data_IF_537653455826
#
_entry.id   IF_537653455826
#
_cell.length_a   1.000
_cell.length_b   1.000
_cell.length_c   1.000
_cell.angle_alpha   90.00
_cell.angle_beta   90.00
_cell.angle_gamma   90.00
#
_symmetry.space_group_name_H-M   'P 1'
#
loop_
_entity.id
_entity.type
_entity.pdbx_description
1 polymer ?
#
# COMPACT_ATOMS: atom_id res chain seq x y z
N UNK A 1 10.52 -25.67 27.45
CA UNK A 1 9.98 -25.88 25.53
C UNK A 1 8.93 -24.26 25.40
N UNK A 2 8.06 -23.78 25.79
CA UNK A 2 7.17 -23.00 25.20
C UNK A 2 7.84 -21.81 24.88
N UNK A 3 9.18 -21.55 25.34
CA UNK A 3 9.45 -20.23 24.64
C UNK A 3 11.17 -20.36 23.56
N UNK A 4 11.15 -22.37 23.65
CA UNK A 4 11.52 -22.35 23.02
C UNK A 4 11.95 -22.10 21.21
N UNK A 5 13.16 -21.29 20.87
CA UNK A 5 13.25 -20.36 19.60
C UNK A 5 14.12 -21.64 18.19
N UNK A 6 13.03 -21.78 17.05
CA UNK A 6 14.04 -22.51 16.14
C UNK A 6 15.09 -21.71 15.52
N UNK A 7 15.11 -21.94 14.41
CA UNK A 7 16.33 -20.99 13.46
C UNK A 7 15.86 -20.05 13.03
N UNK A 8 15.00 -19.61 12.65
CA UNK A 8 14.03 -18.07 12.21
C UNK A 8 14.09 -17.51 14.14
N UNK A 9 14.20 -17.85 14.96
CA UNK A 9 13.59 -17.18 16.36
C UNK A 9 12.29 -17.46 16.58
N UNK A 10 11.67 -18.27 15.51
CA UNK A 10 10.11 -18.61 16.26
C UNK A 10 10.04 -19.21 17.45
N UNK A 11 9.25 -18.88 18.27
CA UNK A 11 9.08 -19.85 19.28
C UNK A 11 7.48 -20.62 18.58
N UNK A 12 7.03 -22.04 19.74
CA UNK A 12 6.06 -22.59 18.77
C UNK A 12 4.81 -21.65 18.71
N UNK A 13 4.17 -20.83 19.56
CA UNK A 13 3.00 -20.43 19.46
C UNK A 13 3.35 -19.46 18.29
N UNK A 14 4.60 -18.78 17.69
CA UNK A 14 4.78 -18.12 16.57
C UNK A 14 4.71 -18.73 15.27
N UNK A 15 5.52 -19.91 15.15
CA UNK A 15 5.83 -21.15 14.04
C UNK A 15 4.10 -21.49 13.79
N UNK A 16 3.02 -21.73 15.37
CA UNK A 16 1.78 -21.85 14.89
C UNK A 16 0.88 -20.74 14.41
N UNK A 17 1.43 -19.69 14.61
CA UNK A 17 0.57 -18.35 13.98
C UNK A 17 1.14 -18.22 12.24
N UNK A 18 1.91 -18.72 12.08
CA UNK A 18 2.78 -18.35 10.60
C UNK A 18 2.39 -19.54 9.67
N UNK A 19 1.89 -20.70 10.58
CA UNK A 19 0.88 -21.69 9.93
C UNK A 19 -0.28 -22.03 9.77
N UNK A 20 -0.95 -20.66 10.40
CA UNK A 20 -2.21 -20.46 10.18
C UNK A 20 -3.26 -20.89 11.34
N UNK A 21 -2.21 -21.97 12.24
CA UNK A 21 -2.97 -22.87 13.66
C UNK A 21 -4.17 -22.57 14.81
N UNK A 22 -4.59 -20.90 14.42
CA UNK A 22 -4.47 -19.98 15.63
C UNK A 22 -5.66 -20.47 16.53
N UNK A 23 -6.28 -21.59 16.86
CA UNK A 23 -6.75 -22.26 17.68
C UNK A 23 -5.77 -22.87 18.64
N UNK A 24 -4.31 -23.29 18.34
CA UNK A 24 -3.57 -23.86 18.95
C UNK A 24 -2.33 -22.65 19.17
N UNK A 25 -2.82 -21.67 18.67
CA UNK A 25 -1.92 -20.49 19.20
C UNK A 25 -2.61 -19.84 20.83
N UNK A 26 -3.88 -20.09 20.50
CA UNK A 26 -4.60 -19.33 21.71
C UNK A 26 -4.73 -20.82 22.76
N UNK A 27 -4.37 -21.97 22.37
CA UNK A 27 -4.52 -22.70 23.78
C UNK A 27 -3.07 -22.80 23.98
N UNK A 28 -2.03 -22.17 23.55
CA UNK A 28 -0.81 -22.15 24.17
C UNK A 28 -0.22 -20.78 24.87
N UNK A 29 -0.78 -19.36 24.55
CA UNK A 29 -0.95 -18.07 25.14
C UNK A 29 -2.10 -18.79 26.71
N UNK A 30 -3.06 -19.29 26.62
CA UNK A 30 -3.78 -19.89 27.44
C UNK A 30 -2.69 -20.79 28.54
N UNK A 31 -2.07 -21.47 28.34
CA UNK A 31 -1.02 -21.76 28.93
C UNK A 31 0.20 -21.16 29.58
N UNK A 32 0.41 -20.03 29.09
CA UNK A 32 1.69 -19.07 29.20
C UNK A 32 1.32 -17.66 28.34
N UNK A 33 0.64 -16.83 29.16
CA UNK A 33 0.09 -15.66 28.37
C UNK A 33 1.29 -14.87 28.50
N UNK A 34 2.45 -14.59 28.52
CA UNK A 34 3.98 -14.29 28.22
C UNK A 34 4.09 -14.88 26.59
N UNK A 35 3.42 -15.23 26.10
CA UNK A 35 3.92 -15.61 24.94
C UNK A 35 3.42 -14.65 23.95
N UNK A 36 2.43 -13.90 24.29
CA UNK A 36 1.75 -12.65 23.60
C UNK A 36 2.95 -11.65 23.26
N UNK A 37 3.79 -11.57 23.72
CA UNK A 37 5.38 -10.71 23.61
C UNK A 37 6.05 -11.48 22.19
N UNK A 38 5.98 -12.50 22.43
CA UNK A 38 7.24 -13.30 21.50
C UNK A 38 7.38 -12.78 20.50
N UNK A 39 8.98 -12.98 19.65
CA UNK A 39 9.28 -12.30 18.82
C UNK A 39 10.31 -13.45 17.70
N UNK A 40 10.15 -13.69 16.93
CA UNK A 40 11.32 -14.01 15.60
C UNK A 40 12.31 -13.20 15.32
N UNK A 41 13.25 -13.46 14.62
CA UNK A 41 14.85 -13.06 14.10
C UNK A 41 14.47 -11.72 13.76
N UNK A 42 13.35 -11.53 12.77
CA UNK A 42 12.78 -10.27 12.41
C UNK A 42 11.76 -9.52 13.18
N UNK A 43 12.44 -9.65 14.48
CA UNK A 43 11.46 -9.02 15.36
C UNK A 43 9.98 -8.60 15.05
N UNK A 44 9.67 -9.29 14.38
CA UNK A 44 8.03 -9.71 14.24
C UNK A 44 7.16 -10.34 15.55
N UNK A 45 6.51 -9.22 16.01
CA UNK A 45 5.47 -9.91 17.01
C UNK A 45 4.15 -10.82 16.79
N UNK A 46 3.50 -11.51 17.38
CA UNK A 46 2.22 -12.01 16.99
C UNK A 46 1.18 -11.14 15.96
N UNK A 47 1.26 -9.80 16.44
CA UNK A 47 0.47 -8.63 15.51
C UNK A 47 0.68 -8.69 14.31
N UNK A 48 2.37 -8.69 13.80
CA UNK A 48 2.52 -9.16 12.41
C UNK A 48 1.92 -10.51 11.77
N UNK A 49 1.34 -11.00 12.68
CA UNK A 49 1.65 -12.74 11.86
C UNK A 49 -0.50 -12.68 11.61
N UNK A 50 -1.08 -12.45 13.03
CA UNK A 50 -2.36 -12.73 13.08
C UNK A 50 -3.40 -11.71 12.76
N UNK A 51 -3.21 -11.26 11.66
CA UNK A 51 -3.93 -10.85 10.94
C UNK A 51 -5.64 -11.47 10.47
N UNK A 52 -4.89 -12.40 9.92
CA UNK A 52 -6.03 -13.47 9.77
C UNK A 52 -7.23 -13.84 11.15
N UNK A 53 -7.08 -13.76 12.38
CA UNK A 53 -7.29 -14.23 13.28
C UNK A 53 -7.80 -12.70 14.50
N UNK A 54 -8.81 -11.87 14.24
CA UNK A 54 -9.19 -10.68 15.42
C UNK A 54 -9.55 -11.09 16.22
N UNK A 55 -9.86 -12.25 16.76
CA UNK A 55 -9.75 -12.18 18.38
C UNK A 55 -8.58 -12.42 19.15
N UNK A 56 -7.87 -13.17 18.50
CA UNK A 56 -6.64 -12.97 19.17
C UNK A 56 -5.93 -11.92 19.28
N UNK A 57 -6.15 -11.54 17.47
CA UNK A 57 -4.99 -9.82 17.31
C UNK A 57 -5.65 -9.16 18.71
N UNK A 58 -6.80 -8.62 18.75
CA UNK A 58 -7.41 -8.17 19.92
C UNK A 58 -7.05 -8.46 21.36
N UNK A 59 -7.46 -9.51 21.45
CA UNK A 59 -6.25 -10.08 23.22
C UNK A 59 -5.20 -9.55 23.09
N UNK A 60 -4.03 -9.73 22.36
CA UNK A 60 -2.82 -9.36 22.08
C UNK A 60 -2.68 -7.87 22.74
N UNK A 61 -3.49 -7.25 21.10
CA UNK A 61 -3.27 -5.81 21.39
C UNK A 61 -4.22 -5.02 22.39
N UNK A 62 -4.95 -5.88 23.39
CA UNK A 62 -5.18 -5.44 24.92
C UNK A 62 -4.79 -5.62 26.23
N UNK A 63 -3.77 -6.68 26.08
CA UNK A 63 -2.83 -7.12 26.63
C UNK A 63 -1.26 -6.12 26.79
N UNK A 64 -1.50 -5.64 25.75
CA UNK A 64 -0.13 -5.02 25.48
C UNK A 64 -0.24 -4.10 24.54
N UNK A 65 -0.90 -2.98 24.37
CA UNK A 65 -1.39 -2.16 23.23
C UNK A 65 0.34 -1.38 22.61
N UNK A 66 1.60 -1.60 23.51
CA UNK A 66 2.60 -1.25 22.81
C UNK A 66 2.93 -2.20 21.81
N UNK A 67 2.29 -3.67 21.58
CA UNK A 67 3.23 -4.20 20.40
C UNK A 67 2.55 -3.73 18.76
N UNK A 68 1.33 -2.98 18.93
CA UNK A 68 1.37 -2.09 17.68
C UNK A 68 2.18 -1.16 17.53
N UNK A 69 2.96 -0.51 18.11
CA UNK A 69 3.77 0.40 17.64
C UNK A 69 5.52 -0.14 17.76
N UNK A 70 5.38 -1.57 17.67
CA UNK A 70 6.56 -2.58 17.44
C UNK A 70 7.30 -2.53 15.32
N UNK A 71 8.37 -2.22 15.24
CA UNK A 71 8.13 -2.33 13.79
C UNK A 71 8.88 -3.23 13.70
N UNK A 72 9.08 -4.74 12.38
CA UNK A 72 9.99 -5.79 12.05
C UNK A 72 11.28 -4.69 12.25
N UNK A 73 12.42 -5.72 12.35
CA UNK A 73 13.94 -5.65 11.29
C UNK A 73 13.92 -5.80 9.87
N UNK A 74 12.88 -6.44 9.02
CA UNK A 74 13.18 -6.62 7.72
C UNK A 74 12.93 -5.19 6.97
N UNK A 75 11.55 -5.19 6.74
CA UNK A 75 10.63 -4.14 5.72
C UNK A 75 10.58 -2.60 6.93
N UNK A 76 10.80 -2.99 8.44
CA UNK A 76 10.52 -1.83 9.10
C UNK A 76 8.87 -1.79 9.58
N UNK A 77 7.82 -2.89 9.15
CA UNK A 77 6.14 -2.56 9.00
C UNK A 77 5.79 -2.85 10.76
N UNK A 78 5.13 -1.79 10.72
CA UNK A 78 4.34 -2.04 12.04
C UNK A 78 3.27 -2.88 11.93
N UNK A 79 2.22 -3.74 12.61
CA UNK A 79 1.54 -4.43 12.40
C UNK A 79 0.06 -3.61 11.52
N UNK A 80 0.03 -2.60 12.19
CA UNK A 80 -0.73 -2.08 10.95
C UNK A 80 -0.33 -2.27 9.37
N UNK A 81 1.29 -1.60 8.72
CA UNK A 81 1.11 -2.04 7.69
C UNK A 81 0.64 -3.59 7.15
N UNK A 82 1.13 -4.29 7.96
CA UNK A 82 0.79 -5.82 7.76
C UNK A 82 -1.16 -6.27 7.76
N UNK A 83 -1.60 -5.13 8.23
CA UNK A 83 -3.02 -5.20 8.25
C UNK A 83 -3.45 -4.41 7.06
N UNK A 84 -2.80 -3.79 6.48
CA UNK A 84 -3.37 -3.22 5.22
C UNK A 84 -3.00 -3.87 4.07
N UNK A 85 -2.07 -5.06 4.01
CA UNK A 85 -1.48 -6.25 3.24
C UNK A 85 -3.04 -6.68 2.62
N UNK A 86 -4.27 -7.07 3.92
CA UNK A 86 -5.48 -8.00 3.66
C UNK A 86 -6.20 -7.50 3.83
N UNK A 87 -6.95 -7.03 2.57
CA UNK A 87 -7.89 -6.01 2.33
C UNK A 87 -9.56 -6.93 3.29
N UNK A 88 -9.27 -8.11 3.13
CA UNK A 88 -10.24 -8.86 4.16
C UNK A 88 -10.22 -8.85 5.35
N UNK A 89 -9.86 -8.00 6.29
CA UNK A 89 -9.20 -7.84 7.53
C UNK A 89 -9.84 -6.09 7.71
N UNK A 90 -11.11 -5.72 7.31
CA UNK A 90 -11.27 -4.41 7.52
C UNK A 90 -12.13 -3.88 8.79
N UNK A 91 -12.51 -4.98 9.37
CA UNK A 91 -13.52 -4.52 10.39
C UNK A 91 -12.16 -4.87 12.06
N UNK A 92 -11.30 -5.51 11.61
CA UNK A 92 -9.98 -5.45 12.19
C UNK A 92 -9.27 -4.34 12.09
N UNK A 93 -8.91 -3.98 10.97
CA UNK A 93 -8.14 -2.67 10.38
C UNK A 93 -9.13 -1.44 11.20
N UNK A 94 -10.45 -1.51 11.21
CA UNK A 94 -11.35 -0.10 12.08
C UNK A 94 -10.71 -0.09 13.07
N UNK A 95 -10.99 -1.52 13.23
CA UNK A 95 -10.69 -1.40 15.31
C UNK A 95 -9.65 -0.81 15.65
N UNK A 96 -8.65 -1.12 15.27
CA UNK A 96 -7.31 -0.70 15.30
C UNK A 96 -7.33 0.64 15.20
N UNK A 97 -7.35 1.32 14.44
CA UNK A 97 -7.32 2.82 13.96
C UNK A 97 -8.55 3.78 14.94
N UNK A 98 -9.33 3.13 15.25
CA UNK A 98 -10.64 3.53 16.49
C UNK A 98 -9.65 3.57 17.57
N UNK A 99 -9.38 2.18 18.33
CA UNK A 99 -8.39 2.37 18.98
C UNK A 99 -7.31 2.78 19.52
N UNK A 100 -6.15 2.94 18.89
CA UNK A 100 -4.88 3.81 18.44
C UNK A 100 -4.97 4.43 17.53
N UNK A 101 -5.52 5.38 17.03
CA UNK A 101 -5.51 6.23 15.68
C UNK A 101 -4.07 6.83 15.21
N UNK A 102 -2.99 7.02 16.23
CA UNK A 102 -1.47 6.89 16.08
C UNK A 102 -0.87 5.97 15.09
N UNK A 103 -1.36 4.87 15.06
CA UNK A 103 -0.99 4.07 14.09
C UNK A 103 -1.05 4.20 12.69
N UNK A 104 -1.55 5.16 12.37
CA UNK A 104 -1.59 6.23 10.96
C UNK A 104 -0.71 6.46 10.75
N UNK A 105 0.15 7.09 11.55
CA UNK A 105 1.22 7.97 11.39
C UNK A 105 2.34 7.29 11.47
N UNK A 106 2.56 6.06 11.18
CA UNK A 106 3.41 4.90 11.60
C UNK A 106 4.50 5.10 9.87
N UNK A 107 5.57 4.94 9.92
CA UNK A 107 5.99 5.33 8.52
C UNK A 107 7.43 3.92 8.50
N UNK A 108 7.26 2.77 7.81
CA UNK A 108 7.92 1.74 7.86
C UNK A 108 9.60 1.90 6.75
N UNK A 109 10.15 1.35 6.75
CA UNK A 109 12.20 1.31 6.38
C UNK A 109 12.04 2.08 4.87
N UNK A 110 10.53 2.09 4.17
CA UNK A 110 10.83 2.48 3.06
C UNK A 110 9.45 4.36 3.37
N UNK A 111 9.72 4.57 4.44
CA UNK A 111 8.89 5.56 4.41
C UNK A 111 7.49 5.68 4.11
N UNK A 112 6.88 4.14 4.05
CA UNK A 112 5.45 3.97 3.62
C UNK A 112 5.05 4.03 4.79
N UNK A 113 3.27 4.52 4.88
CA UNK A 113 2.43 4.75 5.68
C UNK A 113 1.30 3.46 4.71
N UNK A 114 0.71 3.10 6.00
CA UNK A 114 -0.54 2.31 5.62
C UNK A 114 -1.17 2.22 4.27
N UNK A 115 -1.77 3.54 4.04
CA UNK A 115 -2.08 4.36 2.87
C UNK A 115 -1.51 3.82 1.35
N UNK A 116 -0.26 3.83 1.55
CA UNK A 116 0.14 3.71 0.40
C UNK A 116 0.39 1.74 0.24
N UNK A 117 0.37 0.98 1.12
CA UNK A 117 -0.06 0.07 1.04
C UNK A 117 -0.93 -0.64 0.37
N UNK A 118 -2.30 0.35 1.34
CA UNK A 118 -3.73 -0.40 0.97
C UNK A 118 -3.83 -0.08 -0.32
N UNK A 119 -3.02 1.17 -1.10
CA UNK A 119 -3.92 1.51 -2.81
C UNK A 119 -2.78 0.30 -3.68
N UNK A 120 -1.51 0.19 -3.14
CA UNK A 120 -1.08 -0.90 -3.84
C UNK A 120 -1.56 -2.24 -3.79
N UNK A 121 -2.60 -3.00 -2.99
CA UNK A 121 -3.07 -3.82 -3.60
C UNK A 121 -4.72 -3.61 -4.20
N UNK A 122 -4.92 -4.49 -5.14
CA UNK A 122 -5.99 -4.63 -5.91
C UNK A 122 -7.26 -4.58 -4.72
N UNK A 123 -8.22 -3.43 -4.83
CA UNK A 123 -8.93 -3.43 -4.26
C UNK A 123 -10.52 -3.78 -4.83
N UNK A 124 -11.25 -4.48 -3.93
CA UNK A 124 -13.17 -4.41 -4.18
C UNK A 124 -13.99 -3.76 -3.97
N UNK A 125 -15.04 -3.77 -4.32
CA UNK A 125 -16.24 -2.53 -3.62
C UNK A 125 -15.76 -2.14 -1.98
N UNK A 126 -15.54 -3.45 -0.64
CA UNK A 126 -15.50 -2.96 0.61
C UNK A 126 -14.31 -2.87 0.67
N UNK A 127 -13.37 -2.72 0.03
CA UNK A 127 -11.51 -2.24 0.13
C UNK A 127 -12.11 -1.21 0.00
N UNK A 128 -12.45 -0.15 -1.35
CA UNK A 128 -12.50 1.27 -1.98
C UNK A 128 -13.32 1.97 -0.57
N UNK A 129 -14.61 1.30 0.32
CA UNK A 129 -14.98 1.90 1.06
C UNK A 129 -14.43 2.38 2.05
N UNK A 130 -14.00 1.23 2.60
CA UNK A 130 -12.79 1.32 3.68
C UNK A 130 -11.88 2.03 2.94
N UNK A 131 -10.76 2.42 2.43
CA UNK A 131 -10.13 3.56 1.61
C UNK A 131 -10.68 5.06 2.05
N UNK A 132 -12.33 5.41 1.71
CA UNK A 132 -12.84 6.28 1.95
C UNK A 132 -12.63 6.59 3.62
N UNK A 133 -13.31 5.83 4.15
CA UNK A 133 -13.21 5.75 5.80
C UNK A 133 -11.82 5.75 6.15
N UNK A 134 -10.97 5.44 5.55
CA UNK A 134 -9.39 5.71 6.45
C UNK A 134 -9.02 7.59 5.83
N UNK A 135 -9.43 8.11 4.94
CA UNK A 135 -9.10 9.28 4.61
C UNK A 135 -9.60 10.03 5.39
N UNK A 136 -11.29 9.77 5.96
CA UNK A 136 -11.96 10.59 6.15
C UNK A 136 -11.47 10.64 7.94
N UNK A 137 -10.95 9.89 8.80
CA UNK A 137 -10.22 9.47 9.76
C UNK A 137 -8.59 10.54 9.82
N UNK A 138 -8.29 10.64 8.98
CA UNK A 138 -7.09 11.32 8.59
C UNK A 138 -6.82 11.47 7.45
N UNK A 139 -6.90 12.67 6.92
CA UNK A 139 -6.92 13.25 5.45
C UNK A 139 -5.61 13.52 5.12
N UNK A 140 -4.55 13.71 5.97
CA UNK A 140 -3.33 14.03 5.63
C UNK A 140 -2.29 12.90 5.33
N UNK A 141 -3.11 11.62 5.27
CA UNK A 141 -2.88 10.06 4.87
C UNK A 141 -2.31 10.20 3.24
N UNK A 142 -3.37 11.63 2.31
CA UNK A 142 -2.73 11.64 0.84
C UNK A 142 -2.05 12.11 0.44
N UNK A 143 -1.50 13.34 1.41
CA UNK A 143 -0.12 14.19 1.26
C UNK A 143 0.89 14.03 1.06
N UNK A 144 1.48 12.61 2.22
CA UNK A 144 2.66 11.78 2.41
C UNK A 144 2.52 11.26 0.97
N UNK A 145 3.97 11.12 0.88
CA UNK A 145 5.14 10.60 0.47
C UNK A 145 5.67 9.29 0.98
N UNK A 146 6.29 8.82 0.45
CA UNK A 146 7.25 7.89 0.93
C UNK A 146 8.94 8.03 0.51
N UNK A 147 9.79 7.52 1.19
CA UNK A 147 10.97 7.65 0.86
C UNK A 147 11.74 7.65 -0.40
N UNK A 148 11.22 7.25 -1.59
CA UNK A 148 11.03 7.35 -2.91
C UNK A 148 10.71 8.60 -3.49
N UNK A 149 9.50 9.12 -2.71
CA UNK A 149 8.69 10.70 -3.10
C UNK A 149 7.50 9.91 -3.91
N UNK A 150 7.25 8.92 -3.74
CA UNK A 150 5.87 8.11 -4.51
C UNK A 150 4.71 8.33 -3.55
N UNK A 151 3.68 9.39 -3.93
CA UNK A 151 2.42 9.43 -3.36
C UNK A 151 1.63 8.21 -3.75
N UNK A 152 0.51 8.07 -3.01
CA UNK A 152 -1.08 7.65 -3.23
C UNK A 152 -1.14 6.97 -4.53
N UNK A 153 -1.26 8.36 -5.43
CA UNK A 153 -1.78 7.92 -6.71
C UNK A 153 -0.95 6.91 -7.91
N UNK A 154 0.84 7.48 -7.20
CA UNK A 154 1.67 6.36 -7.81
C UNK A 154 1.61 4.85 -7.30
N UNK A 155 1.51 4.52 -5.96
CA UNK A 155 0.82 3.84 -5.59
C UNK A 155 0.06 3.06 -6.15
N UNK A 156 -1.25 3.13 -6.56
CA UNK A 156 -1.98 2.93 -6.72
C UNK A 156 -2.15 2.26 -8.87
N UNK A 157 -1.21 2.80 -9.12
CA UNK A 157 -1.38 3.08 -10.70
C UNK A 157 -0.39 1.19 -10.91
N UNK A 158 0.85 0.76 -9.56
CA UNK A 158 0.66 -0.63 -9.58
C UNK A 158 -0.13 -1.55 -9.22
N UNK A 159 -1.77 -1.64 -9.33
CA UNK A 159 -2.60 -2.42 -9.05
C UNK A 159 -3.68 -2.28 -9.72
N UNK A 160 -3.63 -1.14 -10.37
CA UNK A 160 -4.29 -1.17 -11.94
C UNK A 160 -6.15 -0.48 -10.87
N UNK A 161 -5.76 -0.41 -9.55
CA UNK A 161 -6.63 0.31 -8.60
C UNK A 161 -7.35 1.57 -9.53
N UNK A 162 -8.48 1.30 -10.59
CA UNK A 162 -8.80 2.87 -11.16
C UNK A 162 -10.10 3.77 -10.48
N UNK A 163 -10.60 2.76 -9.74
CA UNK A 163 -11.82 3.69 -8.33
C UNK A 163 -10.80 4.81 -7.75
N UNK A 164 -9.58 4.37 -7.02
CA UNK A 164 -9.04 4.64 -6.18
C UNK A 164 -8.39 5.78 -6.99
N UNK A 165 -7.71 5.66 -8.21
CA UNK A 165 -7.11 6.49 -9.07
C UNK A 165 -8.41 7.78 -9.52
N UNK A 166 -9.05 7.24 -10.31
CA UNK A 166 -10.11 8.38 -10.35
C UNK A 166 -10.54 9.49 -9.06
N UNK A 167 -11.06 8.24 -7.85
CA UNK A 167 -11.50 9.23 -6.77
C UNK A 167 -9.52 10.64 -6.50
N UNK A 168 -8.38 9.74 -6.27
CA UNK A 168 -7.85 11.04 -5.90
C UNK A 168 -8.01 11.63 -7.17
N UNK A 169 -7.90 11.66 -8.20
CA UNK A 169 -8.08 12.84 -9.22
C UNK A 169 -8.74 13.98 -9.54
N UNK A 170 -10.06 13.38 -8.62
CA UNK A 170 -11.07 14.13 -8.69
C UNK A 170 -11.47 15.02 -7.37
N UNK A 171 -10.72 14.47 -6.46
CA UNK A 171 -10.04 14.91 -5.12
C UNK A 171 -9.12 16.24 -5.19
N UNK A 172 -8.13 15.92 -5.54
CA UNK A 172 -7.26 16.72 -6.32
C UNK A 172 -6.51 16.14 -7.29
N UNK A 173 -6.78 17.06 -8.55
CA UNK A 173 -6.28 17.32 -10.45
C UNK A 173 -4.56 17.29 -9.90
N UNK A 174 -4.32 17.99 -9.05
CA UNK A 174 -2.73 18.62 -8.73
C UNK A 174 -2.06 16.95 -8.60
N UNK A 175 -2.47 15.94 -7.79
CA UNK A 175 -1.69 15.11 -7.87
C UNK A 175 -0.90 14.42 -9.17
N UNK A 176 -1.51 14.35 -10.37
CA UNK A 176 -1.24 14.02 -11.28
C UNK A 176 0.17 14.68 -11.98
N UNK A 177 0.66 15.38 -11.02
CA UNK A 177 2.21 16.16 -11.48
C UNK A 177 3.19 16.20 -10.32
N UNK A 178 2.45 14.91 -9.62
CA UNK A 178 3.38 14.57 -8.32
C UNK A 178 4.56 13.76 -8.69
N UNK A 179 5.71 14.54 -8.29
CA UNK A 179 7.32 13.80 -8.81
C UNK A 179 7.50 12.63 -7.63
N UNK A 180 7.66 11.60 -8.29
CA UNK A 180 8.88 11.14 -7.68
C UNK A 180 10.46 11.50 -7.17
N UNK A 181 10.93 10.71 -6.47
CA UNK A 181 12.65 11.39 -6.01
C UNK A 181 13.14 10.85 -7.63
N UNK A 182 13.37 10.38 -8.33
CA UNK A 182 13.79 10.40 -9.88
C UNK A 182 12.66 11.14 -10.74
N UNK A 183 11.68 12.04 -10.37
CA UNK A 183 11.71 12.76 -11.27
C UNK A 183 10.54 12.30 -12.20
N UNK A 184 9.89 10.94 -12.17
CA UNK A 184 8.62 10.19 -12.49
C UNK A 184 7.15 11.00 -12.37
N UNK A 185 6.56 11.46 -13.29
CA UNK A 185 4.72 11.81 -12.81
C UNK A 185 4.22 10.24 -12.40
N UNK A 186 3.07 10.45 -12.80
CA UNK A 186 1.77 9.51 -12.26
C UNK A 186 1.92 8.74 -13.89
N UNK A 187 1.54 10.03 -15.16
CA UNK A 187 1.31 9.71 -16.21
C UNK A 187 2.78 8.49 -16.82
N UNK A 188 3.73 8.36 -16.64
CA UNK A 188 5.29 7.41 -16.56
C UNK A 188 4.99 5.93 -16.25
N UNK A 189 4.01 6.24 -15.06
CA UNK A 189 3.69 4.56 -14.22
C UNK A 189 2.91 4.31 -15.24
N UNK A 190 1.66 4.86 -15.28
CA UNK A 190 0.41 4.73 -16.75
C UNK A 190 0.87 4.28 -17.63
N UNK A 191 2.27 4.92 -18.63
CA UNK A 191 2.81 4.27 -19.69
C UNK A 191 3.22 3.18 -19.65
N UNK A 192 4.05 2.77 -18.35
CA UNK A 192 4.61 1.30 -17.98
C UNK A 192 3.78 0.18 -17.72
N UNK A 193 2.85 0.72 -16.42
CA UNK A 193 2.14 -0.39 -15.87
C UNK A 193 0.97 -1.34 -16.31
N UNK A 194 -0.14 -0.02 -17.53
CA UNK A 194 -1.55 0.07 -17.08
C UNK A 194 -1.66 -0.42 -18.35
N UNK A 195 -2.76 -1.45 -18.99
CA UNK A 195 -3.03 -2.13 -19.83
C UNK A 195 -4.38 -1.91 -20.52
N UNK A 196 -4.86 -1.35 -19.72
CA UNK A 196 -6.01 -0.72 -19.97
C UNK A 196 -6.47 0.54 -20.74
N UNK A 197 -6.49 0.10 -21.90
CA UNK A 197 -6.75 1.32 -23.34
C UNK A 197 -7.79 2.50 -22.93
N UNK A 198 -8.70 2.25 -22.46
CA UNK A 198 -9.80 3.14 -22.30
C UNK A 198 -9.72 3.80 -20.96
N UNK A 199 -9.03 3.29 -19.93
CA UNK A 199 -8.28 3.70 -18.36
C UNK A 199 -7.26 4.79 -19.22
N UNK A 200 -6.09 4.46 -19.38
CA UNK A 200 -5.42 5.44 -20.73
C UNK A 200 -5.92 6.26 -21.22
N UNK A 201 -6.45 6.19 -22.04
CA UNK A 201 -7.17 7.20 -23.25
C UNK A 201 -7.99 8.42 -22.61
N UNK A 202 -8.87 7.66 -20.85
CA UNK A 202 -9.70 8.59 -20.23
C UNK A 202 -8.34 9.76 -19.55
N UNK A 203 -7.03 9.27 -19.16
CA UNK A 203 -6.31 9.85 -18.56
C UNK A 203 -5.70 10.76 -18.91
N UNK A 204 -5.28 10.35 -20.40
CA UNK A 204 -4.25 11.39 -21.17
C UNK A 204 -5.03 12.54 -21.94
N UNK A 205 -6.27 11.93 -21.85
CA UNK A 205 -7.29 13.33 -22.49
C UNK A 205 -7.75 14.35 -21.43
N UNK A 206 -7.50 13.76 -20.37
CA UNK A 206 -7.86 14.63 -19.14
C UNK A 206 -6.40 15.10 -18.70
N UNK A 207 -5.17 14.62 -19.07
CA UNK A 207 -4.00 15.28 -18.24
C UNK A 207 -2.88 14.97 -20.22
N UNK A 208 -3.39 15.81 -20.72
CA UNK A 208 -2.77 15.71 -22.26
C UNK A 208 -1.44 16.42 -21.99
N UNK A 209 -1.11 17.93 -21.27
CA UNK A 209 0.00 18.71 -21.11
C UNK A 209 1.33 17.25 -20.26
N UNK A 210 1.27 16.78 -19.62
CA UNK A 210 1.82 15.60 -19.16
C UNK A 210 2.73 14.93 -20.24
N UNK A 211 2.12 14.94 -21.45
CA UNK A 211 2.79 13.66 -22.23
C UNK A 211 3.93 13.87 -22.98
N UNK A 212 4.37 15.84 -22.42
CA UNK A 212 5.49 16.20 -23.23
C UNK A 212 6.38 16.56 -21.98
N UNK A 213 6.28 16.12 -20.96
CA UNK A 213 6.76 16.09 -19.58
C UNK A 213 7.87 14.88 -19.68
N UNK A 214 9.53 15.63 -19.64
CA UNK A 214 10.02 14.31 -19.04
C UNK A 214 10.54 14.34 -17.85
N UNK A 215 10.79 12.74 -17.71
CA UNK A 215 11.89 12.73 -16.72
C UNK A 215 13.11 13.13 -16.55
N UNK A 216 14.28 13.02 -15.88
CA UNK A 216 15.54 13.81 -16.02
C UNK A 216 16.07 13.08 -16.43
N UNK A 217 16.03 11.56 -17.48
CA UNK A 217 17.03 10.86 -17.95
C UNK A 217 16.84 11.57 -19.39
N UNK A 218 15.41 12.19 -19.67
CA UNK A 218 15.12 12.47 -21.04
C UNK A 218 14.04 11.82 -21.34
N UNK A 219 13.44 11.06 -21.09
CA UNK A 219 12.63 10.07 -21.37
C UNK A 219 11.06 10.34 -21.28
N UNK A 220 9.97 10.51 -22.36
CA UNK A 220 8.77 11.03 -22.06
C UNK A 220 8.22 9.49 -21.96
N UNK A 221 6.60 10.15 -21.53
CA UNK A 221 5.71 8.85 -21.38
C UNK A 221 5.60 7.75 -22.47
N UNK A 222 5.78 8.41 -23.61
CA UNK A 222 5.62 7.24 -25.17
C UNK A 222 6.94 6.68 -25.07
N UNK A 223 8.32 6.99 -24.82
CA UNK A 223 9.01 6.11 -24.13
C UNK A 223 8.62 4.93 -23.63
N UNK A 224 8.20 4.41 -22.22
CA UNK A 224 7.99 3.75 -21.00
C UNK A 224 7.20 3.32 -22.13
N UNK A 225 5.78 3.70 -22.48
CA UNK A 225 4.53 2.75 -23.77
C UNK A 225 5.63 1.75 -24.91
N UNK A 226 6.85 2.63 -25.14
CA UNK A 226 7.27 1.87 -26.59
C UNK A 226 8.08 0.70 -25.51
N UNK A 227 8.55 0.90 -24.72
CA UNK A 227 9.35 -0.26 -24.03
C UNK A 227 8.45 -1.43 -22.99
N UNK A 228 6.92 -1.03 -22.81
CA UNK A 228 5.84 -2.14 -22.47
C UNK A 228 5.51 -2.81 -23.76
N UNK A 229 5.78 -1.72 -25.12
CA UNK A 229 4.85 -2.53 -26.03
C UNK A 229 3.69 -2.55 -26.38
N UNK A 230 3.50 -1.15 -25.90
CA UNK A 230 1.67 -0.71 -25.55
C UNK A 230 1.34 0.30 -27.04
N UNK A 231 1.54 -0.99 -28.55
CA UNK A 231 1.58 -0.20 -29.73
C UNK A 231 -0.26 1.02 -29.91
N UNK A 232 -1.30 0.47 -28.90
CA UNK A 232 -2.07 1.11 -29.08
C UNK A 232 -1.83 2.97 -28.77
N UNK A 233 -1.41 2.88 -27.77
CA UNK A 233 -0.91 3.94 -26.43
C UNK A 233 0.28 4.74 -27.56
N UNK A 234 0.95 4.34 -28.04
CA UNK A 234 2.01 5.03 -29.06
C UNK A 234 1.40 5.57 -30.14
N UNK A 235 0.37 4.70 -31.00
CA UNK A 235 -0.20 5.61 -31.89
C UNK A 235 -1.10 6.45 -31.93
N UNK A 236 -2.01 6.60 -30.67
CA UNK A 236 -2.81 7.51 -29.99
C UNK A 236 -1.97 8.91 -29.42
N UNK A 237 -0.77 8.48 -29.04
CA UNK A 237 0.22 9.75 -28.64
C UNK A 237 0.69 10.38 -29.69
N UNK A 238 1.30 9.83 -31.20
CA UNK A 238 1.34 10.31 -32.15
C UNK A 238 0.82 11.06 -32.83
N UNK A 239 -0.77 10.15 -32.57
CA UNK A 239 -1.91 11.12 -32.94
C UNK A 239 -2.48 12.19 -32.46
N UNK A 240 -1.63 12.13 -31.10
CA UNK A 240 -2.20 14.13 -30.61
C UNK A 240 -1.38 14.59 -31.03
N UNK A 241 -0.08 14.74 -30.93
CA UNK A 241 1.65 14.92 -31.39
C UNK A 241 0.75 16.09 -32.77
N UNK A 242 0.36 15.12 -33.81
CA UNK A 242 -0.06 15.76 -34.98
C UNK A 242 -0.97 16.76 -34.84
N UNK A 243 -2.19 16.91 -33.97
CA UNK A 243 -3.26 17.76 -33.73
C UNK A 243 -3.04 18.43 -33.63
N UNK A 244 -1.70 18.86 -31.88
CA UNK A 244 -0.66 19.88 -31.28
C UNK A 244 -0.27 20.83 -32.56
N UNK A 245 0.37 20.24 -33.77
CA UNK A 245 1.11 21.05 -34.73
C UNK A 245 0.54 21.44 -35.60
N UNK A 246 -0.69 20.96 -36.04
CA UNK A 246 -1.98 21.66 -37.00
C UNK A 246 -2.45 22.42 -36.73
N UNK A 247 -2.57 22.97 -35.30
CA UNK A 247 -3.66 24.15 -35.03
C UNK A 247 -2.46 25.30 -34.74
N UNK A 248 -1.11 25.08 -34.53
CA UNK A 248 -0.37 25.96 -34.34
C UNK A 248 0.12 26.80 -35.56
#
# INVERSE_FOLDING_TARGET
MLHEKNSSGASPAMQAAYCGHFHLVEKLIDRDETLMQTRDNDNNTLLHVLQECPKLFKRIAEYDPKLLHEKNEYSGDYPIHSLGYYSKQLELLKWVIQKEPTVLQQRNKSGRLLIHQFVQNQLDYEGFTLFLWLIEQDPTQLEAKDDEGYSSLHHAFFSSNFQVIKWLLEKDPSCANDRTKEGLLPIHFLSWYEKNQGFIRWFFEKYSEQLLEKQPSGDLPIHFACQAGYEELVMWILEQDQVVQTVS
#
